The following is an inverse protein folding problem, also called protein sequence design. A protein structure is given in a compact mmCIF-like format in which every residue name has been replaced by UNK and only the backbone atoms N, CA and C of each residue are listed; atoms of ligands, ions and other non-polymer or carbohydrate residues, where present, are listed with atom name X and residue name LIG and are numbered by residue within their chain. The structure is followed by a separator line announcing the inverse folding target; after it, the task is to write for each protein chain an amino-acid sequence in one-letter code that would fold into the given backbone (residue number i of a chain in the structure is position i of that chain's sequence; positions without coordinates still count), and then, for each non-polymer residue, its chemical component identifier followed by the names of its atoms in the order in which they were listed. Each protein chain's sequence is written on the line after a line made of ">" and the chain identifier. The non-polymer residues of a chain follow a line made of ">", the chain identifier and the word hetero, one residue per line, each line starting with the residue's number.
data_IF_740674657193
#
_entry.id   IF_740674657193
#
_cell.length_a   1.000
_cell.length_b   1.000
_cell.length_c   1.000
_cell.angle_alpha   90.00
_cell.angle_beta   90.00
_cell.angle_gamma   90.00
#
_symmetry.space_group_name_H-M   'P 1'
#
loop_
_entity.id
_entity.type
_entity.pdbx_description
1 polymer ?
#
# COMPACT_ATOMS: atom_id res chain seq x y z
N UNK A 1 10.30 33.66 10.54
CA UNK A 1 11.39 33.29 11.67
C UNK A 1 12.59 32.33 10.64
N UNK A 2 13.86 32.60 11.15
CA UNK A 2 14.90 31.66 9.90
C UNK A 2 14.94 30.70 10.36
N UNK A 3 14.99 29.41 9.56
CA UNK A 3 15.07 28.11 9.27
C UNK A 3 16.39 27.88 9.78
N UNK A 4 17.04 26.72 10.98
CA UNK A 4 18.12 25.86 11.31
C UNK A 4 18.50 24.67 10.93
N UNK A 5 19.72 24.09 10.13
CA UNK A 5 19.46 22.72 9.71
C UNK A 5 20.27 22.09 11.29
N UNK A 6 19.65 21.40 11.49
CA UNK A 6 19.86 20.06 12.40
C UNK A 6 20.62 19.51 12.19
N UNK A 7 21.18 18.27 12.40
CA UNK A 7 22.17 17.26 12.54
C UNK A 7 21.55 16.17 11.44
N UNK A 8 20.90 16.17 10.79
CA UNK A 8 19.98 15.62 9.78
C UNK A 8 20.31 16.27 8.37
N UNK A 9 20.61 17.74 8.67
CA UNK A 9 20.87 18.40 7.15
C UNK A 9 19.10 19.83 7.62
N UNK A 10 19.20 20.29 6.65
CA UNK A 10 17.73 21.25 6.84
C UNK A 10 16.58 20.57 5.70
N UNK A 11 15.84 19.73 6.88
CA UNK A 11 14.86 19.02 6.82
C UNK A 11 13.50 19.85 6.30
N UNK A 12 12.74 19.20 5.83
CA UNK A 12 11.33 19.88 5.75
C UNK A 12 10.35 20.23 6.74
N UNK A 13 10.65 19.53 8.12
CA UNK A 13 10.49 20.26 9.27
C UNK A 13 11.26 21.54 9.64
N UNK A 14 12.17 21.86 9.46
CA UNK A 14 12.81 22.62 10.17
C UNK A 14 12.56 23.76 9.31
N UNK A 15 12.28 23.94 7.65
CA UNK A 15 11.58 24.98 7.19
C UNK A 15 9.86 25.20 7.09
N UNK A 16 9.55 23.91 8.17
CA UNK A 16 7.87 24.25 8.47
C UNK A 16 7.69 25.44 9.60
N UNK A 17 7.91 26.79 9.06
CA UNK A 17 8.23 28.10 10.24
C UNK A 17 6.86 29.44 9.59
N UNK A 18 6.47 29.64 10.20
CA UNK A 18 5.26 30.99 9.75
C UNK A 18 4.77 30.15 8.98
N UNK A 19 4.07 31.31 8.20
CA UNK A 19 2.99 30.94 7.47
C UNK A 19 3.17 29.86 6.17
N UNK A 20 3.94 29.55 6.12
CA UNK A 20 4.60 28.30 4.95
C UNK A 20 4.37 26.65 5.76
N UNK A 21 4.64 27.40 7.17
CA UNK A 21 4.23 25.99 8.40
C UNK A 21 2.63 25.45 8.61
N UNK A 22 1.93 27.00 8.43
CA UNK A 22 0.74 26.87 8.89
C UNK A 22 -0.22 25.80 7.24
N UNK A 23 -0.39 24.52 7.69
CA UNK A 23 -1.15 23.72 6.32
C UNK A 23 -2.68 23.40 6.66
N UNK A 24 -3.41 24.60 5.69
CA UNK A 24 -4.61 25.12 5.47
C UNK A 24 -5.59 24.33 5.72
N UNK A 25 -6.80 24.27 6.55
CA UNK A 25 -7.79 22.95 6.11
C UNK A 25 -8.75 22.92 5.02
N UNK A 26 -8.44 23.67 3.87
CA UNK A 26 -9.08 24.44 2.95
C UNK A 26 -8.45 25.43 1.98
N UNK A 27 -7.39 24.89 1.26
CA UNK A 27 -6.97 25.75 0.28
C UNK A 27 -7.41 26.79 -0.90
N UNK A 28 -7.86 28.03 -0.19
CA UNK A 28 -8.52 29.04 -1.22
C UNK A 28 -8.15 29.07 -2.78
N UNK A 29 -6.46 29.00 -2.65
CA UNK A 29 -5.97 29.56 -4.49
C UNK A 29 -5.68 27.46 -5.28
N UNK A 30 -6.83 27.23 -5.79
CA UNK A 30 -6.62 25.88 -6.62
C UNK A 30 -5.80 26.38 -7.78
N UNK A 31 -4.27 26.63 -7.41
CA UNK A 31 -3.53 26.88 -8.24
C UNK A 31 -1.90 26.09 -8.78
N UNK A 32 -1.14 26.59 -9.37
CA UNK A 32 0.44 25.64 -9.23
C UNK A 32 1.41 26.65 -8.67
N UNK A 33 0.66 27.87 -7.81
CA UNK A 33 1.28 28.25 -6.72
C UNK A 33 2.08 27.91 -5.62
N UNK A 34 3.38 27.63 -5.09
CA UNK A 34 3.37 27.22 -3.96
C UNK A 34 2.75 27.74 -2.59
N UNK A 35 2.57 26.65 -1.57
CA UNK A 35 2.09 27.18 -0.14
C UNK A 35 2.64 28.13 0.41
N UNK A 36 2.52 29.21 0.86
CA UNK A 36 3.09 30.32 1.46
C UNK A 36 3.59 31.47 0.71
N UNK A 37 3.70 31.43 -1.06
CA UNK A 37 3.49 32.05 -2.01
C UNK A 37 2.70 33.09 -1.79
N UNK A 38 3.33 34.37 -2.22
CA UNK A 38 1.58 35.66 -2.98
C UNK A 38 1.69 34.99 -4.19
N UNK A 39 0.40 35.14 -4.44
CA UNK A 39 -0.47 34.82 -5.36
C UNK A 39 -0.93 35.57 -5.89
N UNK A 40 -1.38 36.19 -7.24
CA UNK A 40 -1.91 37.37 -7.73
C UNK A 40 -3.24 37.17 -7.86
N UNK A 41 -4.38 38.11 -8.56
CA UNK A 41 -5.35 38.12 -8.01
C UNK A 41 -6.02 37.86 -9.05
N UNK A 42 -5.54 37.61 -10.38
CA UNK A 42 -5.68 37.02 -11.79
C UNK A 42 -5.20 35.83 -11.80
N UNK A 43 -4.65 35.04 -10.77
CA UNK A 43 -4.05 33.36 -10.90
C UNK A 43 -5.15 32.27 -11.21
N UNK A 44 -5.51 31.95 -12.29
CA UNK A 44 -6.15 30.67 -13.18
C UNK A 44 -6.21 29.60 -11.52
N UNK A 45 -7.69 29.35 -11.46
CA UNK A 45 -7.94 28.03 -10.84
C UNK A 45 -7.79 26.72 -11.76
N UNK A 46 -7.13 26.06 -11.26
CA UNK A 46 -6.56 24.62 -12.16
C UNK A 46 -7.39 23.56 -11.86
N UNK A 47 -8.32 23.78 -11.09
CA UNK A 47 -9.71 22.76 -11.20
C UNK A 47 -9.81 21.37 -10.09
N UNK A 48 -8.30 21.78 -9.01
CA UNK A 48 -8.28 20.51 -7.81
C UNK A 48 -9.65 20.48 -7.52
N UNK A 49 -9.56 18.82 -6.99
CA UNK A 49 -10.58 18.15 -6.35
C UNK A 49 -10.12 17.36 -5.12
N UNK A 50 -9.02 17.26 -4.78
CA UNK A 50 -8.67 17.04 -3.58
C UNK A 50 -7.69 18.63 -2.91
N UNK A 51 -8.90 18.69 -2.16
CA UNK A 51 -8.80 20.09 -2.08
C UNK A 51 -9.58 20.82 -0.85
N UNK A 52 -9.63 19.80 0.34
CA UNK A 52 -9.95 20.24 1.83
C UNK A 52 -8.57 19.00 2.61
N UNK A 53 -8.02 19.16 3.70
CA UNK A 53 -7.08 18.32 4.35
C UNK A 53 -7.32 17.39 4.73
N UNK A 54 -8.19 16.81 5.09
CA UNK A 54 -9.48 15.75 5.02
C UNK A 54 -9.08 14.98 4.30
N UNK A 55 -8.89 15.24 3.03
CA UNK A 55 -8.43 14.26 2.01
C UNK A 55 -7.42 13.53 1.37
N UNK A 56 -6.20 13.88 2.23
CA UNK A 56 -5.02 14.19 1.76
C UNK A 56 -4.05 14.04 2.51
N UNK A 57 -4.33 14.82 3.89
CA UNK A 57 -3.22 14.90 5.16
C UNK A 57 -3.08 13.67 6.22
N UNK A 58 -2.01 13.51 7.06
CA UNK A 58 -1.54 12.64 7.64
C UNK A 58 -0.58 13.05 8.80
N UNK A 59 -0.93 13.19 10.28
CA UNK A 59 0.11 14.00 11.24
C UNK A 59 1.77 13.91 11.11
N UNK A 60 2.35 12.80 10.29
CA UNK A 60 3.34 12.01 10.57
C UNK A 60 3.97 12.51 8.40
N UNK A 61 3.18 12.67 7.74
CA UNK A 61 3.72 12.66 6.42
C UNK A 61 4.87 13.24 6.20
N UNK A 62 5.32 14.29 6.30
CA UNK A 62 6.85 15.00 6.52
C UNK A 62 7.71 13.87 7.18
N UNK A 63 7.62 13.60 8.34
CA UNK A 63 8.85 11.87 9.21
C UNK A 63 8.96 11.01 8.11
N UNK A 64 7.71 10.65 7.40
CA UNK A 64 7.62 9.41 6.36
C UNK A 64 8.30 9.69 5.46
N UNK A 65 8.38 11.37 4.86
CA UNK A 65 8.98 11.39 3.43
C UNK A 65 10.70 11.39 3.37
N UNK A 66 10.64 12.24 4.76
CA UNK A 66 12.45 12.26 5.48
C UNK A 66 13.19 10.97 5.35
N UNK A 67 12.15 10.15 5.66
CA UNK A 67 12.43 8.74 5.95
C UNK A 67 12.69 7.81 4.75
N UNK A 68 11.78 8.00 4.26
CA UNK A 68 12.23 7.46 2.66
C UNK A 68 13.31 8.62 2.13
N UNK A 69 13.06 9.26 1.88
CA UNK A 69 14.10 10.13 1.03
C UNK A 69 15.71 9.63 1.97
N UNK A 70 16.18 9.59 3.28
CA UNK A 70 17.16 8.85 3.95
C UNK A 70 17.46 7.14 3.72
N UNK A 71 16.61 6.88 3.37
CA UNK A 71 16.78 5.00 3.15
C UNK A 71 16.73 4.66 1.81
N UNK A 72 16.71 5.44 0.95
CA UNK A 72 17.10 5.38 0.07
C UNK A 72 18.02 4.22 -1.04
N UNK A 73 17.91 3.35 -1.47
CA UNK A 73 18.68 2.26 -2.09
C UNK A 73 18.91 2.11 -3.82
N UNK A 74 19.54 1.31 -4.00
CA UNK A 74 19.65 0.66 -5.61
C UNK A 74 19.65 -0.33 -5.95
N UNK A 75 18.60 -0.49 -6.36
CA UNK A 75 18.36 -2.30 -7.44
C UNK A 75 19.26 -2.82 -8.39
N UNK A 76 20.41 -1.86 -8.72
CA UNK A 76 21.26 -2.20 -9.70
C UNK A 76 22.76 -2.49 -8.90
N UNK A 77 22.69 -1.82 -7.29
CA UNK A 77 24.16 -1.91 -6.78
C UNK A 77 23.98 -2.02 -5.30
N UNK A 78 23.01 -2.37 -4.55
CA UNK A 78 22.69 -2.97 -3.14
C UNK A 78 22.49 -4.31 -3.20
N UNK A 79 22.04 -4.72 -4.20
CA UNK A 79 21.47 -6.20 -4.11
C UNK A 79 22.92 -6.94 -5.12
N UNK A 80 23.67 -7.78 -4.73
CA UNK A 80 24.54 -8.62 -4.91
C UNK A 80 24.18 -9.24 -5.76
N UNK A 81 24.44 -9.02 -7.04
CA UNK A 81 23.44 -9.88 -8.50
C UNK A 81 24.84 -11.05 -8.73
N UNK A 82 26.18 -10.71 -8.47
CA UNK A 82 27.02 -11.52 -8.72
C UNK A 82 27.15 -12.56 -8.05
N UNK A 83 26.28 -12.60 -6.78
CA UNK A 83 26.13 -13.77 -5.92
C UNK A 83 25.07 -15.03 -5.83
N UNK A 84 24.59 -14.29 -6.92
CA UNK A 84 23.11 -15.05 -7.02
C UNK A 84 23.16 -16.21 -7.97
N UNK A 85 22.99 -17.72 -7.43
CA UNK A 85 23.23 -19.21 -7.84
C UNK A 85 21.68 -19.23 -8.78
N UNK A 86 22.20 -20.26 -9.39
CA UNK A 86 21.36 -21.15 -10.58
C UNK A 86 20.93 -21.86 -9.29
N UNK A 87 19.24 -22.12 -9.77
CA UNK A 87 18.57 -23.03 -8.99
C UNK A 87 17.89 -23.85 -9.93
N UNK A 88 17.24 -25.16 -9.62
CA UNK A 88 17.19 -25.88 -10.10
C UNK A 88 15.79 -25.82 -11.05
N UNK A 89 15.49 -26.13 -12.35
CA UNK A 89 14.77 -25.80 -13.29
C UNK A 89 12.90 -25.40 -13.14
N UNK A 90 12.47 -26.38 -12.01
CA UNK A 90 11.17 -26.11 -11.60
C UNK A 90 11.35 -24.99 -9.99
N UNK A 91 12.35 -24.99 -9.82
CA UNK A 91 12.47 -23.68 -8.95
C UNK A 91 12.40 -21.99 -9.07
N UNK A 92 13.39 -22.62 -10.61
CA UNK A 92 13.72 -20.91 -11.15
C UNK A 92 12.27 -20.49 -11.85
N UNK A 93 11.35 -21.91 -12.23
CA UNK A 93 10.63 -21.24 -12.90
C UNK A 93 9.64 -21.21 -12.13
N UNK A 94 9.20 -21.54 -11.02
CA UNK A 94 8.45 -20.79 -10.11
C UNK A 94 9.15 -19.43 -9.12
N UNK A 95 10.15 -19.58 -8.93
CA UNK A 95 10.58 -17.93 -8.99
C UNK A 95 10.76 -17.03 -9.81
N UNK A 96 11.30 -16.64 -11.20
CA UNK A 96 10.54 -16.26 -12.19
C UNK A 96 9.05 -15.62 -12.48
N UNK A 97 8.32 -16.92 -12.29
CA UNK A 97 6.91 -16.71 -12.25
C UNK A 97 6.41 -15.45 -10.73
N UNK A 98 6.55 -15.56 -9.97
CA UNK A 98 6.69 -14.48 -8.71
C UNK A 98 7.05 -13.75 -9.66
N UNK A 99 8.30 -13.47 -9.94
CA UNK A 99 9.20 -11.92 -10.09
C UNK A 99 7.75 -11.26 -11.26
N UNK A 100 7.77 -11.94 -12.08
CA UNK A 100 6.62 -11.37 -13.19
C UNK A 100 5.82 -10.68 -13.13
N UNK A 101 5.10 -11.25 -11.24
CA UNK A 101 3.64 -10.50 -10.78
C UNK A 101 3.92 -9.50 -9.43
N UNK A 102 4.86 -9.60 -8.99
CA UNK A 102 5.15 -8.32 -7.94
C UNK A 102 5.24 -7.48 -8.91
N UNK A 103 5.98 -7.70 -10.23
CA UNK A 103 6.17 -6.59 -11.15
C UNK A 103 4.44 -5.96 -11.22
N UNK A 104 3.76 -7.01 -11.70
CA UNK A 104 2.42 -6.02 -12.43
C UNK A 104 1.65 -5.81 -11.18
N UNK A 105 1.82 -6.20 -9.86
CA UNK A 105 1.81 -5.36 -8.19
C UNK A 105 1.62 -4.37 -8.19
N UNK A 106 3.54 -4.08 -8.71
CA UNK A 106 3.89 -3.02 -7.89
C UNK A 106 3.96 -2.12 -9.03
N UNK A 107 3.56 -2.38 -10.16
CA UNK A 107 2.82 -1.23 -11.45
C UNK A 107 1.51 -0.52 -10.82
N UNK A 108 0.62 -1.70 -10.65
CA UNK A 108 -0.83 -1.28 -10.13
C UNK A 108 -0.32 -0.34 -8.78
N UNK A 109 0.18 -0.38 -7.81
CA UNK A 109 0.67 0.40 -6.45
C UNK A 109 0.96 1.57 -7.16
N UNK A 110 2.19 1.51 -8.33
CA UNK A 110 2.35 3.20 -8.38
C UNK A 110 1.40 3.85 -9.55
N UNK A 111 0.35 3.16 -10.00
CA UNK A 111 -0.66 3.82 -10.73
C UNK A 111 -1.77 4.53 -9.98
N UNK A 112 -2.02 4.06 -8.66
CA UNK A 112 -2.96 4.30 -7.74
C UNK A 112 -2.94 5.98 -6.93
N UNK A 113 -1.90 5.81 -6.87
CA UNK A 113 -1.60 7.46 -5.88
C UNK A 113 -0.88 8.61 -6.94
N UNK A 114 -0.71 7.77 -7.91
CA UNK A 114 -0.17 8.96 -9.61
C UNK A 114 -1.55 9.44 -9.68
N UNK A 115 -2.40 8.79 -9.99
CA UNK A 115 -4.17 9.26 -10.08
C UNK A 115 -4.57 10.22 -8.80
N UNK A 116 -3.90 10.44 -7.95
CA UNK A 116 -4.07 11.45 -6.95
C UNK A 116 -3.94 13.11 -6.99
N UNK A 117 -2.10 12.35 -7.41
CA UNK A 117 -1.44 13.33 -7.14
C UNK A 117 -1.52 15.19 -7.75
N UNK A 118 -2.45 14.42 -9.30
CA UNK A 118 -2.03 15.70 -10.46
C UNK A 118 -3.96 16.04 -10.08
N UNK A 119 -4.57 15.94 -9.04
CA UNK A 119 -6.44 15.90 -8.44
C UNK A 119 -6.04 16.97 -7.31
N UNK A 120 -4.93 16.92 -6.29
CA UNK A 120 -4.37 17.35 -5.31
C UNK A 120 -4.03 19.33 -5.13
N UNK A 121 -4.43 19.85 -4.51
CA UNK A 121 -4.13 21.29 -4.07
C UNK A 121 -2.26 21.29 -3.73
N UNK A 122 -1.73 22.05 -4.33
CA UNK A 122 -0.54 22.55 -4.25
C UNK A 122 0.08 22.87 -2.92
N UNK A 123 -1.11 23.21 -2.20
CA UNK A 123 -0.57 23.37 -0.17
C UNK A 123 -0.96 22.20 0.13
N UNK A 124 -0.88 21.15 -0.04
CA UNK A 124 -0.41 19.65 0.47
C UNK A 124 0.76 19.18 -0.20
N UNK A 125 1.85 20.23 -0.23
CA UNK A 125 3.00 19.45 -1.12
C UNK A 125 3.51 18.31 0.03
N UNK A 126 3.82 18.13 0.80
CA UNK A 126 4.43 16.60 1.55
C UNK A 126 3.71 16.01 1.13
N UNK A 127 2.08 15.83 1.38
CA UNK A 127 1.48 14.87 0.83
C UNK A 127 1.84 14.30 -0.54
N UNK A 128 1.96 15.30 -0.99
CA UNK A 128 2.72 14.87 -2.42
C UNK A 128 4.02 14.73 -2.78
N UNK A 129 4.89 14.70 -2.33
CA UNK A 129 6.62 14.37 -2.00
C UNK A 129 6.04 13.52 -1.37
N UNK A 130 5.64 12.62 -0.60
CA UNK A 130 5.24 11.14 0.03
C UNK A 130 5.06 10.38 -1.22
N UNK A 131 4.08 10.64 -1.96
CA UNK A 131 3.18 9.94 -3.03
C UNK A 131 4.55 10.16 -4.14
N UNK A 132 5.00 10.71 -4.52
CA UNK A 132 6.27 10.90 -5.26
C UNK A 132 7.59 9.89 -4.76
N UNK A 133 7.43 9.58 -3.42
CA UNK A 133 8.36 8.90 -3.04
C UNK A 133 7.86 7.54 -3.09
N UNK A 134 6.67 7.01 -2.21
CA UNK A 134 5.85 5.76 -2.79
C UNK A 134 5.95 4.98 -4.28
N UNK A 135 5.48 6.17 -5.14
CA UNK A 135 5.19 5.87 -7.53
C UNK A 135 7.14 5.21 -7.26
N UNK A 136 8.16 5.89 -6.86
CA UNK A 136 9.72 5.68 -6.78
C UNK A 136 10.16 4.40 -5.97
N UNK A 137 9.35 4.03 -4.85
CA UNK A 137 9.90 2.52 -4.19
C UNK A 137 8.92 1.77 -5.38
N UNK A 138 8.16 1.78 -5.66
CA UNK A 138 7.33 0.59 -6.10
C UNK A 138 7.63 0.54 -7.77
N UNK A 139 7.97 1.25 -8.08
CA UNK A 139 8.65 1.75 -9.69
C UNK A 139 10.30 0.85 -9.29
N UNK A 140 11.10 0.64 -8.40
CA UNK A 140 12.22 0.22 -7.77
C UNK A 140 11.83 -1.57 -7.83
N UNK A 141 10.82 -1.68 -6.84
CA UNK A 141 10.13 -2.78 -6.95
C UNK A 141 9.86 -3.54 -7.83
N UNK A 142 9.05 -3.53 -8.82
CA UNK A 142 9.12 -3.55 -10.28
C UNK A 142 10.62 -4.12 -11.02
N UNK A 143 11.69 -2.90 -11.14
CA UNK A 143 13.10 -2.96 -11.23
C UNK A 143 13.68 -4.22 -10.77
N UNK A 144 13.66 -4.26 -9.45
CA UNK A 144 14.12 -5.77 -8.91
C UNK A 144 13.52 -7.15 -9.17
N UNK A 145 12.12 -7.28 -9.24
CA UNK A 145 11.20 -8.39 -9.70
C UNK A 145 11.94 -8.80 -11.32
N UNK A 146 11.67 -7.76 -12.17
CA UNK A 146 11.89 -8.26 -13.25
C UNK A 146 13.57 -8.34 -13.77
N UNK A 147 14.27 -7.85 -12.87
CA UNK A 147 16.00 -8.32 -12.86
C UNK A 147 15.86 -9.62 -12.63
N UNK A 148 15.33 -9.99 -11.51
CA UNK A 148 15.24 -11.77 -10.87
C UNK A 148 15.12 -12.64 -11.76
N UNK A 149 13.83 -12.01 -12.52
CA UNK A 149 13.30 -12.81 -13.35
C UNK A 149 14.32 -13.68 -14.89
N UNK A 150 15.14 -12.37 -14.43
CA UNK A 150 15.70 -12.50 -16.04
C UNK A 150 17.38 -13.28 -15.77
N UNK A 151 17.72 -12.38 -14.22
CA UNK A 151 19.21 -12.65 -14.62
C UNK A 151 19.53 -14.40 -14.98
N UNK A 152 19.06 -15.25 -13.94
CA UNK A 152 19.07 -17.03 -14.26
C UNK A 152 18.44 -17.35 -15.91
N UNK A 153 17.72 -16.63 -16.70
CA UNK A 153 17.45 -17.26 -18.13
C UNK A 153 15.99 -17.95 -18.16
N UNK A 154 15.59 -17.94 -16.79
CA UNK A 154 14.14 -18.04 -16.56
C UNK A 154 12.82 -17.40 -17.36
N UNK A 155 12.93 -16.12 -17.68
CA UNK A 155 12.70 -15.64 -18.63
C UNK A 155 11.32 -14.86 -17.32
N UNK A 156 10.16 -14.13 -18.14
CA UNK A 156 9.22 -13.50 -17.77
C UNK A 156 7.98 -14.30 -17.96
N UNK A 157 7.61 -14.77 -17.53
CA UNK A 157 6.50 -16.06 -17.31
C UNK A 157 4.71 -15.57 -17.20
N UNK A 158 3.93 -16.83 -16.61
CA UNK A 158 2.68 -15.94 -16.52
C UNK A 158 2.51 -15.29 -15.07
N UNK A 159 1.50 -15.21 -14.76
CA UNK A 159 1.50 -14.07 -13.10
C UNK A 159 0.78 -15.06 -12.19
N UNK A 160 1.75 -15.46 -11.31
CA UNK A 160 1.47 -16.01 -9.83
C UNK A 160 2.35 -17.25 -9.81
N UNK A 161 3.03 -17.33 -8.71
CA UNK A 161 3.68 -17.00 -7.95
C UNK A 161 5.03 -17.41 -7.09
N UNK A 162 5.42 -17.30 -6.15
CA UNK A 162 7.33 -18.29 -5.90
C UNK A 162 7.22 -18.03 -4.25
N UNK A 163 8.18 -19.19 -3.57
CA UNK A 163 8.44 -19.62 -2.10
C UNK A 163 9.59 -19.43 -1.11
N UNK A 164 10.75 -18.85 -1.71
CA UNK A 164 11.99 -18.84 -0.91
C UNK A 164 12.32 -18.38 0.52
N UNK A 165 13.64 -18.66 1.06
CA UNK A 165 13.72 -18.07 2.49
C UNK A 165 14.19 -16.30 2.08
N UNK A 166 14.82 -16.28 0.71
CA UNK A 166 15.47 -14.77 0.41
C UNK A 166 13.95 -13.85 0.24
N UNK A 167 12.92 -14.52 -0.90
CA UNK A 167 11.97 -14.10 -0.81
C UNK A 167 11.43 -13.80 0.37
N UNK A 168 11.23 -14.47 1.51
CA UNK A 168 10.76 -14.18 3.34
C UNK A 168 11.90 -13.27 4.04
N UNK A 169 13.15 -12.74 3.13
CA UNK A 169 13.76 -11.35 3.87
C UNK A 169 13.36 -10.37 3.05
N UNK A 170 13.25 -10.44 1.44
CA UNK A 170 12.57 -9.31 1.13
C UNK A 170 11.36 -9.09 1.13
N UNK A 171 10.11 -10.01 0.84
CA UNK A 171 8.97 -10.02 1.53
C UNK A 171 8.74 -8.86 3.30
N UNK A 172 9.76 -9.59 3.90
CA UNK A 172 9.99 -8.90 5.32
C UNK A 172 9.70 -7.32 5.05
N UNK A 173 11.04 -6.77 3.94
CA UNK A 173 11.05 -5.30 4.11
C UNK A 173 9.87 -4.92 3.63
N UNK A 174 9.75 -5.34 2.28
CA UNK A 174 8.28 -5.10 1.95
C UNK A 174 7.15 -4.90 2.81
N UNK A 175 6.65 -5.80 3.20
CA UNK A 175 6.28 -5.64 4.83
C UNK A 175 6.35 -4.67 6.15
N UNK A 176 7.74 -3.86 6.01
CA UNK A 176 7.72 -2.82 6.49
C UNK A 176 7.35 -1.82 6.60
N UNK A 177 7.30 -1.70 4.82
CA UNK A 177 7.11 -0.51 3.87
C UNK A 177 5.27 -0.58 3.52
N UNK A 178 4.67 -2.06 3.15
CA UNK A 178 3.30 -1.79 3.87
C UNK A 178 2.72 -1.29 4.79
N UNK A 179 3.50 -1.54 5.96
CA UNK A 179 3.49 -1.25 7.16
C UNK A 179 2.87 -0.15 7.75
N UNK A 180 3.91 0.76 6.88
CA UNK A 180 3.46 2.03 6.44
C UNK A 180 2.54 3.12 6.00
N UNK A 181 2.27 2.14 4.60
CA UNK A 181 1.19 2.15 3.56
C UNK A 181 -0.52 1.88 4.45
N UNK A 182 -0.24 0.91 4.78
CA UNK A 182 -1.60 0.78 5.73
C UNK A 182 -1.71 1.35 7.27
N UNK A 183 -0.84 1.79 7.54
CA UNK A 183 -0.56 2.84 8.90
C UNK A 183 -1.17 4.13 8.30
N UNK A 184 -0.79 4.84 7.24
CA UNK A 184 -1.49 6.19 7.30
C UNK A 184 -2.70 5.98 6.64
N UNK A 185 -3.05 5.08 5.97
CA UNK A 185 -4.68 4.78 5.07
C UNK A 185 -5.43 4.57 6.10
N UNK A 186 -5.08 3.58 7.46
CA UNK A 186 -6.15 3.05 8.53
C UNK A 186 -6.24 4.51 9.52
N UNK A 187 -5.39 5.66 9.59
CA UNK A 187 -5.27 6.58 9.88
C UNK A 187 -6.09 8.27 9.45
N UNK A 188 -5.83 7.64 8.05
CA UNK A 188 -6.77 8.92 7.56
C UNK A 188 -7.80 8.75 7.16
N UNK A 189 -8.54 7.44 6.72
CA UNK A 189 -9.53 6.88 7.26
C UNK A 189 -10.68 7.67 8.38
N UNK A 190 -9.82 6.93 9.42
CA UNK A 190 -10.08 7.25 10.85
C UNK A 190 -9.89 8.60 11.05
N UNK A 191 -9.25 9.52 10.49
CA UNK A 191 -9.21 11.31 10.74
C UNK A 191 -10.98 11.59 9.46
N UNK A 192 -10.81 11.33 8.68
CA UNK A 192 -12.17 11.16 7.56
C UNK A 192 -13.58 11.15 8.62
N UNK A 193 -13.34 10.06 8.55
CA UNK A 193 -14.67 9.48 10.01
C UNK A 193 -14.88 10.39 11.18
N UNK A 194 -13.63 10.74 12.06
CA UNK A 194 -13.92 11.64 13.02
C UNK A 194 -14.30 13.19 12.71
N UNK A 195 -14.00 13.53 11.53
CA UNK A 195 -14.52 15.12 10.49
C UNK A 195 -15.68 14.96 10.40
N UNK A 196 -16.26 14.22 9.56
CA UNK A 196 -17.60 13.99 8.73
C UNK A 196 -17.84 12.34 9.06
N UNK A 197 -18.99 12.24 9.98
CA UNK A 197 -19.49 11.21 10.13
C UNK A 197 -20.43 10.14 8.79
N UNK A 198 -20.37 11.26 7.66
CA UNK A 198 -21.69 11.10 7.00
C UNK A 198 -20.92 10.32 5.42
N UNK A 199 -19.48 10.65 5.53
CA UNK A 199 -18.71 10.42 4.25
C UNK A 199 -18.37 8.44 5.23
N UNK A 200 -18.68 8.29 6.29
CA UNK A 200 -18.55 6.65 6.38
C UNK A 200 -19.43 5.66 5.62
N UNK A 201 -20.25 6.06 5.00
CA UNK A 201 -21.37 5.51 3.92
C UNK A 201 -20.74 5.33 2.56
N UNK A 202 -19.95 6.55 2.12
CA UNK A 202 -19.34 6.08 0.90
C UNK A 202 -17.72 5.09 0.73
N UNK A 203 -17.19 5.27 2.19
CA UNK A 203 -15.92 4.28 2.54
C UNK A 203 -16.34 3.05 2.73
N UNK A 204 -17.83 2.78 3.13
CA UNK A 204 -18.83 1.80 2.68
C UNK A 204 -19.22 0.92 1.78
N UNK A 205 -19.65 1.51 0.93
CA UNK A 205 -19.81 1.43 -0.41
C UNK A 205 -18.15 0.57 -1.26
N UNK A 206 -17.35 2.07 -1.18
CA UNK A 206 -15.79 1.36 -1.48
C UNK A 206 -15.47 0.21 -1.11
N UNK A 207 -15.50 -0.39 0.01
CA UNK A 207 -15.27 -1.61 0.75
C UNK A 207 -16.03 -2.59 0.26
N UNK A 208 -17.02 -2.37 0.00
CA UNK A 208 -18.06 -3.27 -0.56
C UNK A 208 -17.46 -3.66 -2.08
N UNK A 209 -17.30 -2.99 -2.62
CA UNK A 209 -16.25 -3.21 -3.76
C UNK A 209 -14.75 -3.72 -3.68
N UNK A 210 -14.11 -3.19 -2.99
CA UNK A 210 -12.76 -3.80 -2.78
C UNK A 210 -13.02 -5.22 -1.97
N UNK A 211 -14.17 -5.74 -1.39
CA UNK A 211 -13.93 -7.11 -0.35
C UNK A 211 -14.27 -8.07 -2.04
N UNK A 212 -15.00 -7.85 -2.95
CA UNK A 212 -15.32 -8.74 -3.98
C UNK A 212 -14.06 -8.92 -4.55
N UNK A 213 -12.99 -7.66 -5.06
CA UNK A 213 -11.60 -7.45 -5.99
C UNK A 213 -10.37 -8.76 -4.78
N UNK A 214 -10.99 -8.25 -3.58
CA UNK A 214 -9.67 -8.97 -2.68
C UNK A 214 -10.07 -10.48 -2.87
N UNK A 215 -11.45 -10.97 -2.65
CA UNK A 215 -12.20 -12.41 -2.50
C UNK A 215 -11.70 -12.91 -3.92
N UNK A 216 -11.98 -12.02 -5.48
CA UNK A 216 -11.96 -12.91 -6.73
C UNK A 216 -10.18 -12.61 -6.66
N UNK A 217 -9.48 -11.65 -6.18
CA UNK A 217 -7.31 -11.93 -6.42
C UNK A 217 -7.25 -12.94 -5.62
N UNK A 218 -7.84 -13.13 -4.22
CA UNK A 218 -6.99 -14.02 -3.22
C UNK A 218 -7.39 -15.49 -3.54
N UNK A 219 -8.66 -15.62 -4.79
CA UNK A 219 -9.03 -17.08 -4.93
C UNK A 219 -8.64 -17.86 -6.31
N UNK A 220 -7.76 -16.27 -7.13
CA UNK A 220 -7.60 -16.98 -8.57
C UNK A 220 -6.32 -18.18 -8.45
N UNK A 221 -6.87 -18.94 -9.47
CA UNK A 221 -6.28 -20.40 -9.43
C UNK A 221 -4.21 -19.82 -9.59
N UNK A 222 -3.85 -19.28 -9.97
CA UNK A 222 -2.88 -18.95 -10.05
C UNK A 222 -2.16 -18.01 -9.27
N UNK A 223 -3.14 -17.20 -8.18
CA UNK A 223 -2.52 -17.17 -6.77
C UNK A 223 -2.62 -18.30 -6.04
N UNK A 224 -3.84 -19.07 -6.30
CA UNK A 224 -3.94 -19.93 -5.48
C UNK A 224 -3.31 -21.74 -5.25
N UNK A 225 -2.90 -21.68 -6.61
CA UNK A 225 -2.57 -23.17 -6.58
C UNK A 225 -0.82 -22.41 -6.61
N UNK A 226 -0.31 -21.43 -6.82
CA UNK A 226 1.16 -21.02 -6.71
C UNK A 226 1.45 -21.31 -4.92
N UNK A 227 0.63 -20.30 -3.95
CA UNK A 227 0.74 -20.68 -3.03
C UNK A 227 0.45 -22.04 -2.36
N UNK A 228 -0.14 -23.15 -2.66
CA UNK A 228 -0.37 -24.31 -2.80
C UNK A 228 1.20 -24.75 -2.84
N UNK A 229 1.62 -24.41 -4.08
CA UNK A 229 3.73 -25.18 -4.53
C UNK A 229 3.78 -24.71 -3.45
N UNK A 230 3.90 -23.57 -2.84
CA UNK A 230 5.22 -22.63 -2.55
C UNK A 230 5.41 -22.69 -0.82
N UNK A 231 3.93 -22.77 -0.28
CA UNK A 231 4.33 -22.98 1.67
C UNK A 231 4.77 -23.74 2.02
N UNK A 232 4.29 -25.08 1.16
CA UNK A 232 5.02 -26.28 1.64
C UNK A 232 6.39 -26.51 0.68
N UNK A 233 7.32 -25.57 0.17
CA UNK A 233 8.54 -25.69 -0.46
C UNK A 233 8.43 -26.27 -1.21
N UNK A 234 7.70 -26.81 -2.19
CA UNK A 234 7.97 -27.53 -3.38
C UNK A 234 6.61 -28.60 -3.76
N UNK A 235 6.48 -29.40 -4.66
CA UNK A 235 6.02 -29.66 -5.33
C UNK A 235 5.32 -31.12 -4.69
N UNK A 236 5.95 -31.39 -3.33
CA UNK A 236 5.61 -32.62 -2.63
C UNK A 236 4.63 -32.32 -1.91
N UNK A 237 3.51 -33.05 -1.24
CA UNK A 237 2.33 -33.40 -0.46
C UNK A 237 1.75 -31.77 -0.58
N UNK A 238 1.38 -30.96 -1.93
CA UNK A 238 0.15 -29.82 -1.70
C UNK A 238 -1.15 -29.97 -1.40
N UNK A 239 -1.50 -31.54 -1.67
CA UNK A 239 -2.65 -31.59 -1.41
C UNK A 239 -2.90 -31.72 0.27
N UNK A 240 -1.69 -31.78 1.29
CA UNK A 240 -2.03 -32.37 2.16
C UNK A 240 -1.24 -31.00 3.32
N UNK A 241 -0.24 -30.16 2.61
CA UNK A 241 0.45 -29.18 3.34
C UNK A 241 0.08 -27.47 2.60
N UNK A 242 0.10 -27.79 0.76
CA UNK A 242 -0.22 -26.74 0.26
C UNK A 242 -1.34 -26.05 0.40
N UNK A 243 -2.24 -26.62 -0.07
CA UNK A 243 -3.48 -25.67 -0.06
C UNK A 243 -4.02 -25.65 1.80
N UNK A 244 -4.05 -26.41 2.80
CA UNK A 244 -3.88 -26.25 3.74
C UNK A 244 -3.32 -24.99 4.52
N UNK A 245 -2.04 -24.57 3.89
CA UNK A 245 -1.29 -23.37 4.83
C UNK A 245 -2.01 -22.30 3.76
N UNK A 246 -2.09 -22.22 2.64
CA UNK A 246 -2.80 -21.05 1.46
C UNK A 246 -4.03 -20.71 2.18
N UNK A 247 -4.63 -21.41 2.42
CA UNK A 247 -6.08 -21.42 3.12
C UNK A 247 -5.80 -20.81 4.40
N UNK A 248 -4.44 -21.14 5.48
CA UNK A 248 -4.18 -20.89 6.68
C UNK A 248 -3.92 -19.02 6.48
N UNK A 249 -3.03 -18.77 5.10
CA UNK A 249 -3.11 -17.71 4.86
C UNK A 249 -3.35 -16.46 4.63
N UNK A 250 -4.59 -16.74 3.69
CA UNK A 250 -5.97 -16.29 3.41
C UNK A 250 -7.06 -15.58 4.79
N UNK A 251 -7.26 -16.57 5.54
CA UNK A 251 -7.67 -16.63 6.86
C UNK A 251 -7.02 -15.03 7.07
N UNK A 252 -5.70 -15.12 8.06
CA UNK A 252 -5.08 -14.50 8.43
C UNK A 252 -5.22 -13.26 7.76
N UNK A 253 -4.80 -13.20 6.48
CA UNK A 253 -4.95 -11.97 5.46
C UNK A 253 -6.28 -11.20 5.74
N UNK A 254 -7.99 -11.98 5.73
CA UNK A 254 -8.82 -11.34 5.80
C UNK A 254 -9.27 -11.24 7.30
N UNK A 255 -9.01 -11.52 8.16
CA UNK A 255 -8.96 -11.44 9.48
C UNK A 255 -8.05 -10.06 10.00
N UNK A 256 -6.56 -9.88 9.51
CA UNK A 256 -6.06 -8.91 9.78
C UNK A 256 -6.46 -7.47 8.64
N UNK A 257 -7.30 -8.01 7.59
CA UNK A 257 -8.18 -6.69 7.01
C UNK A 257 -9.16 -6.23 8.08
N UNK A 258 -10.61 -6.52 8.48
CA UNK A 258 -11.42 -6.30 9.40
C UNK A 258 -10.90 -5.55 10.19
N UNK A 259 -9.67 -6.45 11.55
CA UNK A 259 -9.35 -5.33 12.36
C UNK A 259 -8.28 -4.25 11.99
N UNK A 260 -8.20 -3.79 10.44
CA UNK A 260 -8.33 -2.58 10.50
C UNK A 260 -9.13 -1.77 9.97
N UNK A 261 -10.05 -2.27 9.38
CA UNK A 261 -11.04 -1.27 9.30
C UNK A 261 -11.94 -1.03 11.00
N UNK A 262 -11.27 -2.05 11.61
CA UNK A 262 -12.15 -1.45 12.96
C UNK A 262 -11.39 -0.19 13.71
N UNK A 263 -9.84 -0.75 13.33
CA UNK A 263 -9.12 0.24 13.65
C UNK A 263 -9.43 1.54 13.31
N UNK A 264 -9.49 1.83 12.10
CA UNK A 264 -10.28 2.88 11.51
C UNK A 264 -11.63 3.58 11.50
N UNK A 265 -12.21 3.16 12.47
CA UNK A 265 -13.39 3.38 13.04
C UNK A 265 -14.59 2.76 12.17
N UNK A 266 -14.16 2.23 11.08
CA UNK A 266 -15.46 1.99 9.89
C UNK A 266 -15.60 -0.05 10.33
N UNK A 267 -16.39 -0.24 11.49
CA UNK A 267 -16.82 -2.04 11.60
C UNK A 267 -17.37 -2.32 10.51
N UNK A 268 -16.46 -3.87 9.64
CA UNK A 268 -17.27 -4.77 8.36
C UNK A 268 -18.23 -5.39 8.46
N UNK A 269 -17.89 -6.35 10.61
CA UNK A 269 -18.23 -7.32 10.67
C UNK A 269 -20.09 -7.79 9.87
N UNK A 270 -20.62 -6.71 9.78
CA UNK A 270 -22.43 -6.84 9.82
C UNK A 270 -22.26 -6.45 8.32
N UNK A 271 -21.43 -6.01 7.31
CA UNK A 271 -22.01 -5.53 6.38
C UNK A 271 -21.00 -6.46 5.06
N UNK A 272 -19.62 -6.93 5.43
CA UNK A 272 -18.81 -8.01 4.73
C UNK A 272 -19.31 -8.81 3.97
N UNK A 273 -18.79 -8.80 2.27
CA UNK A 273 -19.00 -10.08 1.68
C UNK A 273 -18.07 -11.62 1.98
N UNK A 274 -17.16 -10.46 2.58
CA UNK A 274 -16.29 -12.09 3.17
C UNK A 274 -16.87 -13.04 4.07
N UNK A 275 -16.57 -14.47 3.53
CA UNK A 275 -17.14 -15.45 4.46
C UNK A 275 -16.82 -16.05 5.91
N UNK A 276 -17.34 -15.25 6.65
CA UNK A 276 -16.99 -15.13 8.72
C UNK A 276 -16.55 -16.68 8.67
N UNK A 277 -17.83 -17.52 8.48
CA UNK A 277 -17.35 -18.88 8.70
C UNK A 277 -15.86 -18.86 8.51
N UNK A 278 -15.38 -19.22 7.33
CA UNK A 278 -13.91 -19.50 7.27
C UNK A 278 -13.52 -18.53 7.81
N UNK A 279 -13.57 -17.45 8.37
CA UNK A 279 -12.79 -16.92 9.72
C UNK A 279 -12.69 -17.62 11.00
N UNK A 280 -13.71 -18.42 11.40
CA UNK A 280 -13.90 -18.79 12.49
C UNK A 280 -14.81 -17.84 13.43
N UNK A 281 -15.61 -16.79 12.58
CA UNK A 281 -16.39 -15.71 13.30
C UNK A 281 -17.64 -16.36 13.01
N UNK A 282 -18.47 -16.43 14.12
CA UNK A 282 -20.01 -16.42 13.99
C UNK A 282 -20.92 -15.54 13.82
N UNK A 283 -21.26 -15.60 12.61
CA UNK A 283 -22.26 -14.64 11.97
C UNK A 283 -23.47 -14.02 13.58
N UNK A 284 -24.01 -15.09 14.09
CA UNK A 284 -24.69 -14.55 14.91
C UNK A 284 -24.31 -14.11 16.61
N UNK A 285 -22.91 -14.45 16.62
CA UNK A 285 -22.24 -13.86 17.75
C UNK A 285 -21.88 -12.05 17.49
N UNK A 286 -22.51 -11.71 16.40
CA UNK A 286 -22.29 -10.19 16.03
C UNK A 286 -22.91 -9.28 15.98
N UNK A 287 -24.48 -9.72 15.50
CA UNK A 287 -25.85 -9.60 15.90
C UNK A 287 -26.24 -8.71 17.32
N UNK A 288 -26.39 -7.42 17.07
CA UNK A 288 -26.97 -6.67 18.04
C UNK A 288 -28.08 -7.54 18.73
N UNK A 289 -27.97 -7.40 20.29
CA UNK A 289 -28.63 -8.64 20.91
C UNK A 289 -29.86 -7.43 20.73
N UNK A 290 -30.84 -7.75 20.07
CA UNK A 290 -31.76 -7.01 20.02
C UNK A 290 -33.09 -6.90 19.29
N UNK A 291 -32.38 -7.22 17.78
CA UNK A 291 -33.36 -7.55 16.53
C UNK A 291 -33.84 -9.10 16.56
N UNK A 292 -34.95 -9.21 16.84
CA UNK A 292 -35.67 -10.45 16.89
C UNK A 292 -36.88 -10.58 15.43
N UNK A 293 -36.86 -11.27 14.12
CA UNK A 293 -37.93 -11.85 13.85
C UNK A 293 -38.20 -12.88 13.60
#
# INVERSE_FOLDING_TARGET
>A
MHPKPSPRGLTMLDIAVGSYGEVPEHPVHRSMAPRGADVAPDTVDMGYILNAKTDVWSDNVVELYEEAVARQWSATRDIPWGELQELPDDVEHAMCQLCTVLTEVEMIAADLPAKWMWRMSHDFIEAKMFLCMQIMDEARHAEVFRKRALSNGGGLLISRTAPTDVEKRILRMCMQDEARHVAYGTMHLRYAIEKDPDVAEEIHEALDHGESVLIDFGSAPDISSALAMLLPGGADDIEKKGFPLAQKLSKKQLTSYLARCERAGISRPERTTIPLDLLGIDPESIRPAGVAT
#
